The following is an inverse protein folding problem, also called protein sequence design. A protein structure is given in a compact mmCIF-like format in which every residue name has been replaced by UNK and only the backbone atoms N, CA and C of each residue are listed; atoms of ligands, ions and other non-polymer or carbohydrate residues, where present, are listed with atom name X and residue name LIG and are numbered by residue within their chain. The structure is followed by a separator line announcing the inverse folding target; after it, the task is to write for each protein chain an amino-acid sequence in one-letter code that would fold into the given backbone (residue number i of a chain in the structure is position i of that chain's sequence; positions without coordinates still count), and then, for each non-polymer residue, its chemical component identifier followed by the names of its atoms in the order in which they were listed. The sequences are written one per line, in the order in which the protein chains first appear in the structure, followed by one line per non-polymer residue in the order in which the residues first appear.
data_IF_008702660813
#
_entry.id   IF_008702660813
#
_cell.length_a   1.000
_cell.length_b   1.000
_cell.length_c   1.000
_cell.angle_alpha   90.00
_cell.angle_beta   90.00
_cell.angle_gamma   90.00
#
_symmetry.space_group_name_H-M   'P 1'
#
loop_
_entity.id
_entity.type
_entity.pdbx_description
1 polymer ?
#
# COMPACT_ATOMS: atom_id res chain seq x y z
N UNK A 1 -9.29 -3.01 4.16
CA UNK A 1 -8.63 -2.64 2.71
C UNK A 1 -10.22 -2.01 1.43
N UNK A 2 -10.90 -3.49 1.97
CA UNK A 2 -12.29 -3.47 1.02
C UNK A 2 -12.62 -1.37 0.88
N UNK A 3 -12.77 -1.44 1.80
CA UNK A 3 -13.08 0.58 2.38
C UNK A 3 -12.72 1.27 1.12
N UNK A 4 -11.69 1.04 -0.10
CA UNK A 4 -11.14 2.19 -0.54
C UNK A 4 -11.58 1.94 -1.83
N UNK A 5 -12.59 1.18 -2.29
CA UNK A 5 -13.30 0.73 -3.23
C UNK A 5 -14.71 1.33 -2.94
N UNK A 6 -15.06 0.92 -1.69
CA UNK A 6 -17.00 1.27 -1.72
C UNK A 6 -17.67 2.39 -1.97
N UNK A 7 -16.47 3.11 -2.22
CA UNK A 7 -17.56 4.82 -1.51
C UNK A 7 -17.44 4.82 -3.38
N UNK A 8 -16.02 4.79 -3.58
CA UNK A 8 -15.98 5.30 -5.33
C UNK A 8 -16.89 4.94 -6.04
N UNK A 9 -17.42 3.22 -5.54
CA UNK A 9 -18.04 2.39 -6.48
C UNK A 9 -19.63 2.68 -6.75
N UNK A 10 -19.88 3.47 -5.31
CA UNK A 10 -21.04 3.16 -4.80
C UNK A 10 -21.48 4.94 -5.48
N UNK A 11 -20.98 5.71 -5.38
CA UNK A 11 -21.24 7.05 -5.90
C UNK A 11 -21.05 7.03 -7.40
N UNK A 12 -20.21 6.06 -8.51
CA UNK A 12 -20.62 5.78 -9.78
C UNK A 12 -21.48 5.41 -10.01
N UNK A 13 -22.47 4.28 -8.98
CA UNK A 13 -23.28 3.08 -9.36
C UNK A 13 -24.44 4.21 -9.28
N UNK A 14 -25.03 5.53 -8.28
CA UNK A 14 -25.81 6.18 -8.53
C UNK A 14 -25.53 7.59 -9.60
N UNK A 15 -24.49 7.54 -9.87
CA UNK A 15 -23.99 8.71 -10.69
C UNK A 15 -24.07 9.90 -10.64
N UNK A 16 -23.29 9.56 -9.47
CA UNK A 16 -22.61 11.17 -8.67
C UNK A 16 -21.50 11.44 -9.20
N UNK A 17 -21.72 12.45 -9.89
CA UNK A 17 -20.13 12.70 -10.73
C UNK A 17 -19.57 14.12 -9.86
N UNK A 18 -20.10 14.71 -8.49
CA UNK A 18 -19.17 15.80 -7.88
C UNK A 18 -18.10 15.36 -7.67
N UNK A 19 -17.61 16.52 -7.38
CA UNK A 19 -15.93 16.16 -6.99
C UNK A 19 -16.11 16.22 -5.98
N UNK A 20 -15.10 15.76 -4.95
CA UNK A 20 -14.64 15.41 -3.45
C UNK A 20 -14.08 17.16 -3.29
N UNK A 21 -14.32 16.94 -2.32
CA UNK A 21 -13.52 18.39 -1.21
C UNK A 21 -12.34 17.93 -1.07
N UNK A 22 -11.86 16.62 -0.85
CA UNK A 22 -10.24 16.05 -0.87
C UNK A 22 -10.49 14.64 -1.87
N UNK A 23 -9.04 14.39 -2.51
CA UNK A 23 -9.17 13.19 -3.83
C UNK A 23 -9.39 11.91 -2.39
N UNK A 24 -9.64 11.23 -3.02
CA UNK A 24 -10.41 9.92 -2.72
C UNK A 24 -8.64 8.63 -3.24
N UNK A 25 -8.50 8.02 -2.15
CA UNK A 25 -7.36 6.91 -1.73
C UNK A 25 -7.95 6.05 -2.88
N UNK A 26 -9.41 5.55 -3.02
CA UNK A 26 -9.80 4.95 -3.61
C UNK A 26 -9.96 5.24 -5.55
N UNK A 27 -10.85 3.89 -6.08
CA UNK A 27 -11.19 4.02 -7.24
C UNK A 27 -12.23 3.02 -7.24
N UNK A 28 -13.39 3.66 -8.12
CA UNK A 28 -14.46 2.54 -8.39
C UNK A 28 -14.28 1.80 -8.85
N UNK A 29 -14.92 0.19 -8.45
CA UNK A 29 -14.81 -1.25 -9.19
C UNK A 29 -15.80 -1.33 -9.97
N UNK A 30 -16.69 -0.61 -10.15
CA UNK A 30 -17.51 -0.61 -10.74
C UNK A 30 -17.80 -1.12 -12.84
N UNK A 31 -16.34 -0.77 -13.23
CA UNK A 31 -16.21 -1.06 -14.76
C UNK A 31 -15.51 -2.83 -14.57
N UNK A 32 -15.46 -3.49 -13.15
CA UNK A 32 -15.23 -4.65 -12.98
C UNK A 32 -16.29 -5.79 -12.82
N UNK A 33 -17.22 -4.79 -12.01
CA UNK A 33 -18.63 -5.55 -12.27
C UNK A 33 -19.31 -5.46 -12.70
N UNK A 34 -19.40 -5.00 -14.08
CA UNK A 34 -20.14 -5.06 -15.11
C UNK A 34 -19.71 -5.19 -15.93
N UNK A 35 -18.30 -6.16 -15.92
CA UNK A 35 -17.90 -6.79 -17.24
C UNK A 35 -17.16 -5.92 -18.47
N UNK A 36 -16.84 -4.47 -18.03
CA UNK A 36 -16.29 -3.70 -18.70
C UNK A 36 -14.44 -3.57 -18.79
N UNK A 37 -13.88 -3.81 -17.66
CA UNK A 37 -12.86 -4.14 -17.47
C UNK A 37 -12.69 -5.75 -16.49
N UNK A 38 -11.54 -6.35 -17.04
CA UNK A 38 -10.73 -7.54 -16.43
C UNK A 38 -10.35 -7.31 -14.61
N UNK A 39 -10.10 -6.62 -14.92
CA UNK A 39 -9.15 -6.33 -13.57
C UNK A 39 -9.09 -4.53 -13.52
N UNK A 40 -9.09 -4.64 -11.75
CA UNK A 40 -8.21 -2.77 -11.66
C UNK A 40 -6.87 -3.00 -11.75
N UNK A 41 -6.29 -1.68 -12.63
CA UNK A 41 -4.67 -1.99 -12.85
C UNK A 41 -4.57 -0.42 -12.12
N UNK A 42 -3.72 -0.95 -10.95
CA UNK A 42 -3.21 0.03 -9.98
C UNK A 42 -2.01 -0.56 -9.01
N UNK A 43 -1.74 1.01 -8.80
CA UNK A 43 -0.21 0.71 -7.50
C UNK A 43 -0.76 0.74 -6.48
N UNK A 44 -0.12 0.02 -5.46
CA UNK A 44 -0.57 0.39 -3.72
C UNK A 44 0.78 0.34 -3.06
N UNK A 45 0.73 2.03 -2.00
CA UNK A 45 1.84 1.95 -1.40
C UNK A 45 1.27 1.21 -0.30
N UNK A 46 2.02 0.20 0.12
CA UNK A 46 2.08 -0.87 1.74
C UNK A 46 2.52 -0.22 2.87
N UNK A 47 3.31 1.25 2.64
CA UNK A 47 4.09 1.26 3.66
C UNK A 47 5.71 1.34 3.72
N UNK A 48 6.64 1.70 4.84
CA UNK A 48 7.99 1.32 4.13
C UNK A 48 8.29 1.45 3.26
N UNK A 49 8.04 2.24 1.69
CA UNK A 49 8.47 2.69 0.75
C UNK A 49 8.47 1.33 0.05
N UNK A 50 7.72 0.46 0.62
CA UNK A 50 6.90 -0.35 -0.63
C UNK A 50 5.94 -0.49 -0.85
N UNK A 51 5.92 -0.90 -2.56
CA UNK A 51 4.83 -0.50 -3.94
C UNK A 51 4.68 -1.98 -4.74
N UNK A 52 3.44 -2.26 -4.48
CA UNK A 52 2.84 -3.69 -5.15
C UNK A 52 1.67 -2.80 -6.59
N UNK A 53 1.63 -3.75 -7.49
CA UNK A 53 0.80 -3.67 -8.07
C UNK A 53 0.39 -5.38 -9.08
N UNK A 54 -0.20 -5.36 -9.95
CA UNK A 54 -0.83 -6.99 -10.26
C UNK A 54 0.88 -7.96 -10.53
N UNK A 55 1.59 -7.47 -11.75
CA UNK A 55 2.72 -8.20 -11.78
C UNK A 55 3.84 -7.82 -10.80
N UNK A 56 4.48 -6.76 -9.92
CA UNK A 56 5.41 -6.47 -9.33
C UNK A 56 5.31 -5.64 -8.08
N UNK A 57 6.47 -5.95 -7.31
CA UNK A 57 6.31 -5.86 -5.77
C UNK A 57 7.79 -5.03 -5.76
N UNK A 58 8.19 -3.69 -5.42
CA UNK A 58 9.13 -3.21 -5.22
C UNK A 58 9.26 -3.02 -3.53
N UNK A 59 10.63 -3.08 -2.89
CA UNK A 59 10.71 -2.69 -1.92
C UNK A 59 11.87 -2.22 -1.85
N UNK A 60 11.72 -0.47 -1.11
CA UNK A 60 13.14 0.28 -1.10
C UNK A 60 13.88 -0.02 -0.29
N UNK A 61 15.12 -0.02 -0.76
CA UNK A 61 16.12 -0.07 0.72
C UNK A 61 15.85 1.00 1.74
N UNK A 62 16.48 0.32 3.28
CA UNK A 62 16.35 1.22 4.03
C UNK A 62 15.21 1.71 4.73
N UNK A 63 14.04 1.41 3.74
CA UNK A 63 12.66 2.21 4.58
C UNK A 63 11.94 1.28 5.59
N UNK A 64 12.30 -0.18 5.51
CA UNK A 64 11.62 -0.81 6.57
C UNK A 64 12.37 -1.56 7.71
N UNK A 65 11.92 -1.04 9.21
CA UNK A 65 13.03 -1.09 10.45
C UNK A 65 13.09 -3.41 10.44
N UNK A 66 14.30 -2.76 10.35
CA UNK A 66 14.77 -4.40 10.58
C UNK A 66 14.52 -5.40 9.75
N UNK A 67 14.37 -4.73 8.14
CA UNK A 67 14.90 -5.25 7.03
C UNK A 67 16.74 -4.57 6.35
N UNK A 68 17.09 -5.57 6.63
CA UNK A 68 18.73 -5.04 5.97
C UNK A 68 18.74 -5.27 4.13
N UNK A 69 18.46 -4.35 3.19
CA UNK A 69 18.45 -4.82 2.00
C UNK A 69 19.71 -4.17 1.79
N UNK A 70 20.51 -4.73 0.64
CA UNK A 70 21.83 -4.29 0.34
C UNK A 70 21.39 -3.12 -1.07
N UNK A 71 20.36 -3.44 -0.99
CA UNK A 71 20.14 -3.01 -2.94
C UNK A 71 17.93 -2.57 -2.75
N UNK A 72 17.48 -2.05 -3.99
CA UNK A 72 16.38 -2.43 -3.90
C UNK A 72 16.03 -3.80 -4.21
N UNK A 73 14.97 -3.74 -3.97
CA UNK A 73 13.96 -5.23 -3.94
C UNK A 73 12.77 -5.46 -4.62
N UNK A 74 13.28 -5.74 -6.33
CA UNK A 74 11.69 -6.14 -7.13
C UNK A 74 11.27 -7.60 -7.06
N UNK A 75 10.26 -8.32 -6.55
CA UNK A 75 9.92 -9.30 -7.13
C UNK A 75 8.90 -8.94 -7.70
N UNK A 76 8.91 -9.94 -9.31
CA UNK A 76 8.21 -10.23 -10.36
C UNK A 76 7.25 -11.29 -10.13
N UNK A 77 6.33 -11.40 -9.73
CA UNK A 77 5.45 -12.55 -9.42
C UNK A 77 4.55 -13.46 -10.36
N UNK A 78 5.03 -13.62 -11.57
CA UNK A 78 5.04 -14.20 -12.41
C UNK A 78 6.04 -15.20 -12.97
N UNK A 79 7.00 -15.03 -12.45
CA UNK A 79 8.42 -16.53 -11.95
C UNK A 79 8.88 -16.41 -10.25
N UNK A 80 8.61 -15.28 -9.49
CA UNK A 80 8.92 -15.43 -8.21
C UNK A 80 7.58 -15.58 -7.67
N UNK A 81 6.69 -15.66 -7.36
CA UNK A 81 5.26 -16.38 -5.97
C UNK A 81 5.99 -16.01 -4.92
N UNK A 82 6.56 -16.40 -4.24
CA UNK A 82 7.32 -16.80 -3.16
C UNK A 82 8.11 -15.65 -2.50
N UNK A 83 8.56 -14.77 -3.65
CA UNK A 83 9.19 -13.76 -3.15
C UNK A 83 10.58 -14.20 -2.68
N UNK A 84 11.66 -14.55 -3.22
CA UNK A 84 12.46 -15.05 -2.88
C UNK A 84 14.01 -14.25 -4.10
N UNK A 85 13.54 -14.11 -5.03
CA UNK A 85 14.86 -14.00 -5.87
C UNK A 85 14.09 -12.28 -6.05
N UNK A 86 15.47 -11.42 -6.13
CA UNK A 86 15.41 -10.11 -6.41
C UNK A 86 15.57 -9.87 -8.12
N UNK A 87 14.59 -9.31 -8.66
CA UNK A 87 14.27 -9.14 -10.63
C UNK A 87 14.49 -7.84 -10.51
N UNK A 88 15.47 -6.71 -9.52
CA UNK A 88 16.06 -5.49 -10.01
C UNK A 88 16.95 -5.37 -11.39
N UNK A 89 17.97 -6.46 -11.16
CA UNK A 89 18.73 -6.28 -11.92
C UNK A 89 17.83 -6.70 -13.54
N UNK A 90 18.16 -5.79 -14.76
CA UNK A 90 17.75 -6.06 -15.88
C UNK A 90 16.21 -5.46 -15.77
N UNK A 91 15.62 -4.57 -14.94
CA UNK A 91 13.94 -4.01 -14.54
C UNK A 91 14.20 -2.92 -14.32
N UNK A 92 15.20 -2.19 -14.48
CA UNK A 92 15.44 -0.90 -14.10
C UNK A 92 14.37 0.28 -14.28
N UNK A 93 13.84 0.37 -15.84
CA UNK A 93 12.55 0.81 -15.84
C UNK A 93 11.36 0.79 -15.15
N UNK A 94 10.95 -0.44 -14.60
CA UNK A 94 10.07 -1.32 -13.64
C UNK A 94 10.34 -0.33 -11.91
N UNK A 95 11.50 -0.65 -11.68
CA UNK A 95 12.10 -0.46 -10.35
C UNK A 95 12.05 1.37 -9.87
N UNK A 96 12.29 2.30 -11.49
CA UNK A 96 12.50 3.50 -11.72
C UNK A 96 10.48 3.67 -11.26
N UNK A 97 9.79 3.37 -11.94
CA UNK A 97 8.22 3.55 -12.06
C UNK A 97 7.47 3.29 -11.12
N UNK A 98 8.27 1.98 -10.07
CA UNK A 98 7.86 2.10 -8.70
C UNK A 98 7.80 2.70 -7.51
N UNK A 99 9.36 3.35 -8.12
CA UNK A 99 10.02 4.05 -7.02
C UNK A 99 9.32 5.75 -7.22
N UNK A 100 8.96 6.32 -8.17
CA UNK A 100 8.14 7.36 -7.97
C UNK A 100 7.12 7.15 -7.63
N UNK A 101 6.46 6.09 -7.89
CA UNK A 101 5.18 6.07 -7.07
C UNK A 101 5.29 6.32 -5.18
N UNK A 102 6.24 5.40 -5.28
CA UNK A 102 6.76 5.18 -3.30
C UNK A 102 6.80 6.71 -3.02
N UNK A 103 7.79 7.85 -3.63
CA UNK A 103 7.98 8.97 -3.23
C UNK A 103 6.74 10.50 -3.05
N UNK A 104 5.93 9.85 -4.18
CA UNK A 104 4.61 10.25 -3.67
C UNK A 104 4.09 10.33 -2.09
N UNK A 105 4.39 9.18 -1.62
CA UNK A 105 3.84 9.01 -0.26
C UNK A 105 4.68 9.22 0.89
N UNK A 106 6.18 9.36 0.64
CA UNK A 106 7.39 9.69 1.44
C UNK A 106 7.23 11.30 2.05
N UNK A 107 6.15 12.07 1.28
CA UNK A 107 5.79 13.38 1.82
C UNK A 107 4.40 13.28 2.89
N UNK A 108 3.57 12.48 3.11
CA UNK A 108 3.02 12.46 3.60
C UNK A 108 3.53 11.84 5.03
N UNK A 109 3.48 12.30 5.78
CA UNK A 109 3.57 12.87 7.42
C UNK A 109 2.18 12.69 8.13
N UNK A 110 2.37 11.96 8.86
CA UNK A 110 0.89 11.19 9.92
C UNK A 110 0.57 13.00 10.50
N UNK A 111 0.03 13.00 10.98
CA UNK A 111 -0.69 14.50 12.36
C UNK A 111 -0.36 14.16 13.53
N UNK A 112 -0.47 13.11 13.38
CA UNK A 112 0.22 12.81 15.08
C UNK A 112 1.60 11.46 14.91
N UNK A 113 2.71 11.84 15.49
CA UNK A 113 3.68 11.03 15.73
C UNK A 113 3.65 9.91 16.11
N UNK A 114 4.08 8.35 15.34
CA UNK A 114 4.26 7.46 15.84
C UNK A 114 4.90 7.33 16.72
N UNK A 115 4.72 6.43 17.75
CA UNK A 115 5.03 5.86 19.02
C UNK A 115 6.30 4.68 18.12
N UNK A 116 7.74 5.29 18.81
CA UNK A 116 8.14 3.81 18.42
C UNK A 116 7.95 2.64 18.16
N UNK A 117 7.84 1.41 17.86
CA UNK A 117 7.76 -0.02 17.96
C UNK A 117 8.26 -0.11 19.53
N UNK A 118 7.57 -0.43 20.75
CA UNK A 118 8.04 -1.51 21.58
C UNK A 118 8.21 0.22 22.54
N UNK A 119 7.62 1.10 22.27
CA UNK A 119 6.99 1.95 23.44
C UNK A 119 6.00 2.42 23.11
N UNK A 120 4.79 2.18 24.77
CA UNK A 120 3.77 2.38 24.82
C UNK A 120 3.53 3.89 24.96
N UNK A 121 2.28 4.23 24.79
CA UNK A 121 1.94 5.54 24.84
C UNK A 121 1.76 5.65 26.35
N UNK A 122 2.62 6.51 26.44
CA UNK A 122 2.83 7.28 28.14
C UNK A 122 1.26 7.63 28.79
N UNK A 123 1.03 6.63 29.88
CA UNK A 123 0.19 7.07 30.87
C UNK A 123 -1.13 5.65 29.90
N UNK A 124 -1.00 5.19 29.20
CA UNK A 124 -1.83 4.17 28.76
C UNK A 124 -2.11 3.24 29.89
N UNK A 125 -3.34 2.65 30.40
CA UNK A 125 -3.82 2.34 30.89
C UNK A 125 -4.76 0.41 30.26
N UNK A 126 -4.09 -0.50 30.12
CA UNK A 126 -5.08 -1.18 29.44
C UNK A 126 -6.24 -1.66 30.42
N UNK A 127 -7.28 -1.46 29.31
CA UNK A 127 -8.67 -2.55 30.35
C UNK A 127 -8.27 -3.33 30.51
N UNK A 128 -9.41 -3.52 31.88
CA UNK A 128 -8.88 -4.84 32.48
C UNK A 128 -9.29 -6.47 31.59
N UNK A 129 -10.00 -6.28 30.81
CA UNK A 129 -10.70 -6.99 30.21
C UNK A 129 -9.42 -7.32 29.09
N UNK A 130 -8.41 -6.77 29.17
CA UNK A 130 -7.53 -7.36 27.67
C UNK A 130 -6.52 -8.17 28.39
N UNK A 131 -6.51 -8.32 29.88
CA UNK A 131 -5.48 -9.15 30.70
C UNK A 131 -6.03 -10.69 29.93
N UNK A 132 -4.58 -11.03 29.27
CA UNK A 132 -4.67 -12.85 29.03
C UNK A 132 -4.87 -13.68 30.21
N UNK A 133 -5.67 -14.23 30.30
CA UNK A 133 -5.45 -15.14 31.77
C UNK A 133 -4.82 -16.74 30.86
N UNK A 134 -3.58 -16.57 31.73
CA UNK A 134 -2.76 -17.80 30.96
C UNK A 134 -3.23 -18.79 32.12
#
# INVERSE_FOLDING_TARGET
TYRKYHYPTLKDLVGDHSRPKREYDGISILPVLNGKKACIDRDFYLGHGAVVNKDYKLIRKGMKPGLDLKQDFLVDYKTDPYEKKNASAGNEKIVKALYEVALKYDTITPCIPEVPYGKGRDGFKAPKEWKVVR
#
